data_IF_743302180592
#
_entry.id   IF_743302180592
#
_cell.length_a   1.000
_cell.length_b   1.000
_cell.length_c   1.000
_cell.angle_alpha   90.00
_cell.angle_beta   90.00
_cell.angle_gamma   90.00
#
_symmetry.space_group_name_H-M   'P 1'
#
loop_
_entity.id
_entity.type
_entity.pdbx_description
1 polymer ?
#
# COMPACT_ATOMS: atom_id res chain seq x y z
N UNK A 1 11.71 -8.42 0.54
CA UNK A 1 11.09 -8.38 -0.71
C UNK A 1 11.63 -9.67 -1.53
N UNK A 2 10.73 -10.51 -2.01
CA UNK A 2 11.35 -12.07 -2.75
C UNK A 2 11.71 -12.10 -4.29
N UNK A 3 11.52 -10.37 -4.58
CA UNK A 3 12.12 -10.08 -6.48
C UNK A 3 13.76 -10.01 -5.99
N UNK A 4 13.82 -9.06 -4.51
CA UNK A 4 15.51 -8.85 -4.60
C UNK A 4 16.12 -9.98 -4.13
N UNK A 5 15.38 -10.63 -3.38
CA UNK A 5 16.02 -12.13 -2.99
C UNK A 5 16.48 -12.98 -4.12
N UNK A 6 15.45 -12.89 -5.21
CA UNK A 6 15.57 -14.13 -6.19
C UNK A 6 16.58 -13.39 -7.31
N UNK A 7 17.18 -12.07 -7.13
CA UNK A 7 18.23 -11.31 -7.87
C UNK A 7 19.82 -11.47 -6.89
N UNK A 8 19.39 -11.45 -5.95
CA UNK A 8 20.62 -11.83 -5.20
C UNK A 8 21.17 -13.50 -5.37
N UNK A 9 19.83 -14.39 -5.08
CA UNK A 9 20.19 -15.91 -4.77
C UNK A 9 20.15 -16.05 -6.93
N UNK A 10 20.70 -15.49 -7.64
CA UNK A 10 20.72 -15.94 -8.87
C UNK A 10 19.89 -16.88 -9.37
N UNK A 11 18.35 -16.17 -9.16
CA UNK A 11 17.44 -17.01 -9.44
C UNK A 11 17.03 -16.94 -10.65
N UNK A 12 16.94 -15.65 -11.26
CA UNK A 12 16.40 -14.81 -12.64
C UNK A 12 17.39 -15.65 -13.55
N UNK A 13 18.64 -15.14 -12.32
CA UNK A 13 19.86 -15.69 -13.82
C UNK A 13 20.16 -17.34 -14.44
N UNK A 14 19.36 -18.05 -13.21
CA UNK A 14 19.76 -19.35 -13.64
C UNK A 14 18.52 -19.92 -14.46
N UNK A 15 17.29 -18.79 -15.17
CA UNK A 15 16.57 -18.98 -16.10
C UNK A 15 16.52 -18.22 -17.43
N UNK A 16 18.01 -17.64 -17.20
CA UNK A 16 18.37 -16.87 -18.52
C UNK A 16 18.12 -15.19 -18.41
N UNK A 17 17.56 -15.00 -17.60
CA UNK A 17 16.77 -13.26 -17.71
C UNK A 17 18.18 -12.80 -16.55
N UNK A 18 17.94 -11.40 -17.18
CA UNK A 18 19.02 -10.26 -16.42
C UNK A 18 17.56 -8.90 -15.93
N UNK A 19 17.39 -9.14 -14.83
CA UNK A 19 16.65 -8.27 -14.08
C UNK A 19 16.86 -7.51 -13.15
N UNK A 20 16.75 -5.95 -13.53
CA UNK A 20 16.98 -5.38 -12.86
C UNK A 20 15.26 -4.26 -12.12
N UNK A 21 15.67 -4.08 -10.61
CA UNK A 21 14.58 -3.21 -10.15
C UNK A 21 14.70 -2.28 -9.79
N UNK A 22 13.55 -1.35 -10.72
CA UNK A 22 13.94 0.36 -10.00
C UNK A 22 12.76 0.34 -9.03
N UNK A 23 13.02 0.95 -8.04
CA UNK A 23 11.51 1.34 -7.03
C UNK A 23 10.29 2.71 -7.56
N UNK A 24 9.44 1.85 -7.41
CA UNK A 24 8.44 2.56 -7.97
C UNK A 24 7.83 3.82 -7.14
N UNK A 25 6.61 4.35 -7.31
CA UNK A 25 6.25 5.68 -6.55
C UNK A 25 4.67 5.43 -6.25
N UNK A 26 4.54 4.07 -5.64
CA UNK A 26 3.07 3.64 -5.86
C UNK A 26 2.44 2.92 -7.30
N UNK A 27 1.38 2.27 -7.01
CA UNK A 27 0.47 2.05 -8.06
C UNK A 27 0.27 2.56 -9.64
N UNK A 28 -0.43 3.50 -8.56
CA UNK A 28 -0.83 4.75 -9.47
C UNK A 28 0.05 5.61 -10.97
N UNK A 29 1.63 5.25 -9.92
CA UNK A 29 2.70 5.82 -10.88
C UNK A 29 3.41 4.64 -11.74
N UNK A 30 3.27 3.62 -11.09
CA UNK A 30 4.10 2.09 -11.87
C UNK A 30 3.05 1.69 -13.40
N UNK A 31 1.89 1.51 -13.17
CA UNK A 31 0.58 1.33 -14.26
C UNK A 31 0.85 2.06 -15.39
N UNK A 32 1.01 3.71 -15.54
CA UNK A 32 0.88 4.28 -16.74
C UNK A 32 2.68 3.62 -17.28
N UNK A 33 3.48 4.02 -16.60
CA UNK A 33 4.95 3.28 -17.57
C UNK A 33 5.03 2.24 -18.01
N UNK A 34 4.39 1.49 -17.41
CA UNK A 34 4.08 -0.19 -18.06
C UNK A 34 3.32 0.02 -19.83
N UNK A 35 2.18 0.70 -19.50
CA UNK A 35 1.30 1.28 -20.44
C UNK A 35 1.91 2.07 -21.96
N UNK A 36 3.04 2.50 -21.44
CA UNK A 36 3.46 3.56 -22.55
C UNK A 36 5.01 2.86 -22.48
N UNK A 37 5.39 1.74 -22.13
CA UNK A 37 6.32 0.96 -22.58
C UNK A 37 7.50 1.44 -22.24
N UNK A 38 7.52 2.46 -20.99
CA UNK A 38 8.94 2.60 -20.16
C UNK A 38 9.56 1.92 -19.04
N UNK A 39 8.98 0.79 -19.31
CA UNK A 39 9.18 -0.51 -18.27
C UNK A 39 8.14 -1.63 -18.57
N UNK A 40 9.25 -2.98 -18.93
CA UNK A 40 8.83 -4.18 -19.50
C UNK A 40 7.32 -4.77 -18.14
N UNK A 41 7.89 -4.56 -17.29
CA UNK A 41 6.99 -5.18 -15.96
C UNK A 41 6.63 -4.19 -15.01
N UNK A 42 5.74 -4.34 -13.82
CA UNK A 42 5.68 -3.28 -12.86
C UNK A 42 4.42 -4.20 -11.85
N UNK A 43 5.14 -4.19 -10.56
CA UNK A 43 4.39 -4.40 -9.40
C UNK A 43 3.12 -3.67 -8.83
N UNK A 44 2.07 -3.74 -9.48
CA UNK A 44 1.19 -2.62 -8.65
C UNK A 44 -0.25 -3.34 -8.10
N UNK A 45 -1.04 -2.58 -7.79
CA UNK A 45 -2.37 -3.15 -7.22
C UNK A 45 -3.11 -3.32 -8.87
N UNK A 46 -3.82 -4.30 -8.51
CA UNK A 46 -5.18 -5.09 -9.54
C UNK A 46 -5.84 -4.09 -9.65
N UNK A 47 -6.21 -3.53 -8.84
CA UNK A 47 -7.35 -3.04 -8.50
C UNK A 47 -7.13 -0.76 -9.02
N UNK A 48 -5.90 -1.06 -8.98
CA UNK A 48 -5.56 0.38 -9.05
C UNK A 48 -5.41 -0.19 -11.28
N UNK A 49 -5.42 -0.68 -11.85
CA UNK A 49 -5.26 -1.22 -13.00
C UNK A 49 -6.81 -1.59 -13.52
N UNK A 50 -7.40 -1.97 -12.85
CA UNK A 50 -8.65 -2.05 -13.57
C UNK A 50 -9.68 -0.83 -13.52
N UNK A 51 -9.05 0.27 -12.75
CA UNK A 51 -9.31 1.72 -12.73
C UNK A 51 -9.00 2.02 -13.71
N UNK A 52 -7.45 2.00 -14.07
CA UNK A 52 -6.65 2.80 -14.88
C UNK A 52 -7.23 2.53 -16.47
N UNK A 53 -7.69 1.04 -16.62
CA UNK A 53 -8.07 0.63 -17.88
C UNK A 53 -9.47 1.13 -18.12
N UNK A 54 -10.27 1.52 -17.23
CA UNK A 54 -12.06 1.99 -17.17
C UNK A 54 -11.48 3.37 -17.84
N UNK A 55 -10.47 3.87 -17.45
CA UNK A 55 -10.24 5.11 -17.67
C UNK A 55 -9.31 5.34 -19.10
N UNK A 56 -9.03 4.70 -19.03
CA UNK A 56 -7.91 4.51 -20.65
C UNK A 56 -8.13 3.25 -21.62
N UNK A 57 -9.52 3.67 -22.62
CA UNK A 57 -9.61 1.82 -22.90
C UNK A 57 -8.89 2.16 -24.10
N UNK A 58 -8.20 0.42 -24.07
CA UNK A 58 -7.43 -0.08 -24.96
C UNK A 58 -5.34 0.41 -24.67
N UNK A 59 -5.31 0.75 -23.64
CA UNK A 59 -4.08 0.93 -23.24
C UNK A 59 -3.92 -0.34 -22.94
N UNK A 60 -2.23 -0.53 -23.70
CA UNK A 60 -1.44 -1.79 -23.82
C UNK A 60 -0.74 -2.33 -22.48
N UNK A 61 -1.43 -2.79 -21.23
CA UNK A 61 -1.17 -3.41 -20.14
C UNK A 61 -2.31 -4.19 -19.65
N UNK A 62 -1.68 -5.11 -19.23
CA UNK A 62 -2.21 -6.65 -18.20
C UNK A 62 -1.76 -7.35 -17.35
N UNK A 63 -2.48 -8.07 -16.64
CA UNK A 63 -2.15 -8.77 -15.51
C UNK A 63 -1.75 -9.72 -15.56
N UNK A 64 -0.70 -10.43 -15.47
CA UNK A 64 0.21 -11.23 -16.12
C UNK A 64 0.43 -12.64 -14.78
N UNK A 65 -0.03 -12.09 -13.70
CA UNK A 65 0.10 -12.56 -12.45
C UNK A 65 -0.23 -12.20 -11.06
N UNK A 66 -1.02 -12.71 -10.34
CA UNK A 66 -1.45 -12.48 -9.47
C UNK A 66 -0.28 -12.74 -7.82
N UNK A 67 0.04 -11.85 -7.58
CA UNK A 67 0.74 -12.14 -6.16
C UNK A 67 0.38 -11.78 -4.85
N UNK A 68 -0.80 -11.10 -4.31
CA UNK A 68 -1.35 -11.31 -3.22
C UNK A 68 -3.01 -11.60 -3.47
N UNK A 69 -2.89 -12.61 -2.94
CA UNK A 69 -4.88 -13.37 -3.14
C UNK A 69 -5.63 -12.28 -1.82
N UNK A 70 -5.01 -11.95 -1.21
CA UNK A 70 -6.01 -11.36 0.28
C UNK A 70 -4.41 -10.24 0.27
N UNK A 71 -4.70 -8.94 0.08
CA UNK A 71 -3.64 -7.74 0.20
C UNK A 71 -3.84 -7.36 0.94
N UNK A 72 -1.88 -7.08 1.69
CA UNK A 72 -1.64 -6.57 2.75
C UNK A 72 -2.07 -5.50 3.01
N UNK A 73 -2.78 -4.74 2.49
CA UNK A 73 -3.36 -3.41 2.80
C UNK A 73 -3.82 -3.02 4.22
N UNK A 74 -2.95 -2.12 4.83
CA UNK A 74 -3.63 -1.84 6.22
C UNK A 74 -3.32 -0.15 6.90
N UNK A 75 -4.36 -0.37 7.66
CA UNK A 75 -4.12 1.16 8.08
C UNK A 75 -3.25 0.62 9.39
N UNK A 76 -2.07 1.74 9.74
CA UNK A 76 -1.00 1.16 10.98
C UNK A 76 -1.27 2.74 11.85
N UNK A 77 -1.76 2.32 13.23
CA UNK A 77 -1.81 3.41 13.86
C UNK A 77 -1.03 3.32 15.38
N UNK A 78 -1.10 3.73 15.94
CA UNK A 78 -0.65 3.88 17.54
C UNK A 78 -1.56 3.47 18.40
N UNK A 79 -1.65 2.70 19.57
CA UNK A 79 -3.08 2.43 20.46
C UNK A 79 -2.78 3.68 21.31
N UNK A 80 -1.89 4.24 21.62
CA UNK A 80 -1.41 5.56 22.30
C UNK A 80 -2.14 6.66 22.41
N UNK A 81 -2.72 6.78 20.28
CA UNK A 81 -3.01 7.88 19.91
C UNK A 81 -4.48 7.16 19.61
N UNK A 82 -4.63 6.57 20.72
CA UNK A 82 -6.50 5.43 20.07
C UNK A 82 -6.84 5.20 18.90
N UNK A 83 -5.71 4.38 18.25
CA UNK A 83 -6.12 4.56 17.02
C UNK A 83 -6.15 2.41 16.98
N UNK A 84 -6.93 1.42 17.23
CA UNK A 84 -6.75 0.44 17.06
C UNK A 84 -7.84 -0.51 16.28
N UNK A 85 -9.20 0.77 15.90
CA UNK A 85 -10.02 0.03 14.92
C UNK A 85 -10.30 0.94 13.93
N UNK A 86 -11.40 0.72 12.90
CA UNK A 86 -11.80 1.04 11.73
C UNK A 86 -12.60 2.34 12.48
N UNK A 87 -13.40 2.45 13.38
CA UNK A 87 -13.61 3.62 13.60
C UNK A 87 -13.46 4.64 14.80
N UNK A 88 -12.07 4.23 15.62
CA UNK A 88 -10.67 5.25 15.40
C UNK A 88 -10.51 6.19 14.92
N UNK A 89 -10.78 6.25 13.05
CA UNK A 89 -10.21 7.21 12.45
C UNK A 89 -10.94 8.72 12.33
N UNK A 90 -12.61 7.92 12.79
CA UNK A 90 -12.92 9.60 12.63
C UNK A 90 -12.39 10.40 14.07
N UNK A 91 -11.98 11.58 13.60
CA UNK A 91 -11.40 12.43 14.60
C UNK A 91 -10.12 12.28 14.14
N UNK A 92 -9.11 11.12 13.65
CA UNK A 92 -7.82 11.50 13.50
C UNK A 92 -7.21 11.55 12.40
N UNK A 93 -5.82 11.72 12.67
CA UNK A 93 -5.08 12.82 11.29
C UNK A 93 -4.62 11.11 10.53
N UNK A 94 -4.94 11.03 9.58
CA UNK A 94 -4.19 9.29 8.72
C UNK A 94 -3.84 10.10 7.36
N UNK A 95 -1.98 9.84 8.02
CA UNK A 95 -0.98 10.09 6.54
C UNK A 95 -1.24 9.03 5.48
N UNK A 96 -1.38 9.81 4.49
CA UNK A 96 -1.44 9.03 3.08
C UNK A 96 -0.78 9.49 2.36
N UNK A 97 0.05 8.67 1.26
CA UNK A 97 0.67 8.79 0.20
C UNK A 97 0.17 8.81 -1.18
N UNK A 98 -0.55 9.95 -1.75
CA UNK A 98 -1.28 9.97 -2.90
C UNK A 98 -1.22 9.22 -3.87
N UNK A 99 -0.25 8.53 -4.34
CA UNK A 99 -0.17 7.40 -5.42
C UNK A 99 -0.32 5.93 -4.71
N UNK A 100 -0.30 5.60 -3.40
CA UNK A 100 -0.19 4.63 -2.76
C UNK A 100 -1.87 3.36 -2.97
N UNK A 101 -1.44 2.46 -3.70
CA UNK A 101 -2.28 1.06 -3.80
C UNK A 101 -3.36 0.71 -2.46
N UNK A 102 -2.85 1.00 -1.09
CA UNK A 102 -3.87 1.16 -0.22
C UNK A 102 -4.81 2.03 0.07
N UNK A 103 -3.85 3.38 -0.12
CA UNK A 103 -5.16 4.35 -0.33
C UNK A 103 -5.95 4.64 -1.19
N UNK A 104 -5.68 4.31 -2.45
CA UNK A 104 -6.29 3.99 -3.38
C UNK A 104 -8.03 3.29 -3.04
N UNK A 105 -7.55 2.56 -1.90
CA UNK A 105 -8.90 1.51 -1.64
C UNK A 105 -9.53 2.16 0.01
N UNK A 106 -9.02 3.03 0.62
CA UNK A 106 -9.61 3.79 1.81
C UNK A 106 -10.86 4.20 1.52
N UNK A 107 -11.64 4.52 -0.14
CA UNK A 107 -12.77 4.66 0.29
C UNK A 107 -13.31 3.44 0.47
N UNK A 108 -13.19 2.71 -0.05
CA UNK A 108 -13.73 1.18 -0.23
C UNK A 108 -13.88 0.50 1.27
N UNK A 109 -13.01 0.71 1.76
CA UNK A 109 -12.76 0.26 3.39
C UNK A 109 -13.58 1.20 3.78
N UNK A 110 -13.74 2.75 4.04
CA UNK A 110 -14.35 3.64 4.64
C UNK A 110 -15.65 3.02 4.56
N UNK A 111 -16.44 2.75 3.29
CA UNK A 111 -17.79 1.92 2.85
C UNK A 111 -18.01 0.77 3.81
N UNK A 112 -17.28 0.05 4.00
CA UNK A 112 -17.47 -1.33 4.33
C UNK A 112 -17.94 -1.04 6.05
N UNK A 113 -17.28 -0.38 6.40
CA UNK A 113 -16.70 -0.04 7.71
C UNK A 113 -17.87 1.27 8.64
N UNK A 114 -18.85 1.85 7.92
CA UNK A 114 -19.46 2.80 7.62
C UNK A 114 -19.32 4.11 8.57
N UNK A 115 -17.66 4.61 8.05
CA UNK A 115 -16.93 5.44 8.47
C UNK A 115 -17.82 7.09 7.78
N UNK A 116 -17.82 7.75 8.53
CA UNK A 116 -18.07 8.95 8.24
C UNK A 116 -16.48 9.58 7.78
N UNK A 117 -16.00 9.39 6.63
CA UNK A 117 -14.80 10.19 5.60
C UNK A 117 -14.86 11.42 5.98
N UNK A 118 -15.53 12.31 6.50
CA UNK A 118 -15.76 14.02 6.59
C UNK A 118 -15.10 14.07 7.89
N UNK A 119 -14.99 13.16 8.84
CA UNK A 119 -14.52 13.05 10.24
C UNK A 119 -12.78 12.56 10.48
N UNK A 120 -12.26 12.20 8.43
CA UNK A 120 -10.90 11.38 9.11
C UNK A 120 -10.41 13.11 8.41
N UNK A 121 -8.91 13.33 8.77
CA UNK A 121 -8.09 14.56 8.58
C UNK A 121 -7.33 13.77 7.38
N UNK A 122 -7.43 13.62 6.25
CA UNK A 122 -5.92 13.09 5.48
C UNK A 122 -4.74 14.04 5.55
N UNK A 123 -3.93 13.68 5.80
CA UNK A 123 -2.75 14.43 5.30
C UNK A 123 -1.64 13.88 4.39
N UNK A 124 -1.31 14.61 3.24
CA UNK A 124 -0.70 14.28 2.21
C UNK A 124 0.77 13.46 2.38
N UNK A 125 1.79 12.53 2.59
CA UNK A 125 3.19 12.43 3.11
C UNK A 125 3.11 11.69 1.79
N UNK A 126 4.72 11.93 2.04
CA UNK A 126 5.71 10.63 1.34
C UNK A 126 6.05 9.49 1.84
N UNK A 127 6.22 8.52 1.15
CA UNK A 127 6.07 7.12 1.29
C UNK A 127 7.69 7.19 2.50
N UNK A 128 8.81 7.60 1.94
CA UNK A 128 10.04 7.83 3.11
C UNK A 128 9.35 8.24 4.23
N UNK A 129 8.54 9.47 4.42
CA UNK A 129 8.39 10.09 5.63
C UNK A 129 7.28 9.62 6.67
N UNK A 130 6.26 8.73 5.65
CA UNK A 130 4.94 8.42 6.45
C UNK A 130 5.40 7.35 7.97
N UNK A 131 6.36 6.33 7.89
CA UNK A 131 6.28 5.91 9.35
C UNK A 131 7.00 7.03 10.36
N UNK A 132 7.92 7.54 9.50
CA UNK A 132 8.35 8.74 10.82
C UNK A 132 7.28 9.82 10.99
N UNK A 133 6.94 10.65 10.47
CA UNK A 133 4.85 10.98 11.17
C UNK A 133 5.02 10.73 12.24
N UNK A 134 4.33 9.35 11.64
CA UNK A 134 3.62 8.22 12.52
C UNK A 134 4.41 8.00 14.36
N UNK A 135 5.41 7.65 14.21
CA UNK A 135 6.72 7.48 15.07
C UNK A 135 6.97 8.58 16.02
N UNK A 136 6.81 9.79 15.19
CA UNK A 136 7.03 11.56 16.10
C UNK A 136 5.64 11.72 16.42
N UNK A 137 4.29 10.79 16.16
CA UNK A 137 2.97 11.73 15.89
C UNK A 137 2.75 12.80 15.62
N UNK A 138 2.91 13.42 14.60
CA UNK A 138 2.53 14.12 13.69
C UNK A 138 1.24 13.63 12.50
N UNK A 139 1.26 12.46 12.84
CA UNK A 139 -0.17 11.72 12.28
C UNK A 139 -0.67 10.61 12.92
N UNK A 140 -1.87 10.01 13.28
CA UNK A 140 -2.52 9.14 14.45
C UNK A 140 -2.38 7.85 13.42
N UNK A 141 -2.25 7.80 12.41
CA UNK A 141 -2.28 6.42 11.62
C UNK A 141 -2.05 6.73 10.01
N UNK A 142 -1.10 5.80 9.47
CA UNK A 142 -0.87 5.50 8.05
C UNK A 142 -1.42 4.54 7.65
N UNK A 143 -1.82 4.80 6.14
CA UNK A 143 -1.95 3.59 5.28
C UNK A 143 -0.80 3.09 5.04
N UNK A 144 -0.54 1.64 4.82
CA UNK A 144 0.44 0.96 4.12
C UNK A 144 -0.21 -0.57 3.73
N UNK A 145 1.33 -0.94 3.82
CA UNK A 145 1.26 -2.32 4.01
C UNK A 145 1.22 -3.04 5.24
N UNK A 146 0.61 -3.85 5.75
CA UNK A 146 0.67 -4.92 7.55
C UNK A 146 2.15 -4.83 7.63
N UNK A 147 2.74 -5.52 7.17
CA UNK A 147 4.22 -6.04 7.80
C UNK A 147 5.23 -4.93 7.25
N UNK A 148 5.30 -4.42 6.28
CA UNK A 148 6.41 -3.65 6.15
C UNK A 148 6.26 -2.20 7.03
N UNK A 149 4.86 -1.21 7.26
CA UNK A 149 4.45 -0.38 8.25
C UNK A 149 4.75 -0.66 9.52
N UNK A 150 4.44 -1.90 10.14
CA UNK A 150 4.95 -2.47 11.27
C UNK A 150 6.25 -2.59 11.38
N UNK A 151 7.15 -3.26 10.69
CA UNK A 151 8.99 -3.24 10.24
C UNK A 151 9.62 -2.13 10.71
N UNK A 152 8.81 -1.06 9.78
CA UNK A 152 9.48 0.16 10.10
C UNK A 152 9.03 1.07 11.06
N UNK A 153 8.18 0.64 11.39
CA UNK A 153 7.65 1.71 13.39
C UNK A 153 8.63 0.73 14.21
N UNK A 154 8.71 -0.06 14.03
CA UNK A 154 9.60 -0.82 15.23
C UNK A 154 11.38 -0.65 15.00
N UNK A 155 11.69 -0.54 13.85
CA UNK A 155 12.56 0.25 13.54
C UNK A 155 12.97 1.53 13.88
N UNK A 156 12.36 2.36 14.32
CA UNK A 156 11.88 3.69 14.61
C UNK A 156 12.26 3.96 15.62
N UNK A 157 12.00 2.86 16.47
CA UNK A 157 11.75 2.66 18.54
C UNK A 157 10.27 2.62 18.86
N UNK A 158 8.88 2.18 17.82
CA UNK A 158 8.05 2.66 18.53
C UNK A 158 7.56 1.13 19.00
N UNK A 159 7.30 1.27 20.20
CA UNK A 159 7.14 -0.67 20.72
C UNK A 159 5.88 -1.00 20.00
N UNK A 160 6.71 -2.30 19.88
CA UNK A 160 5.47 -3.30 19.52
C UNK A 160 4.22 -3.42 19.62
N UNK A 161 4.30 -3.68 21.31
CA UNK A 161 2.35 -3.19 21.82
C UNK A 161 1.74 -2.24 21.77
N UNK A 162 2.69 -0.97 21.12
CA UNK A 162 1.83 0.35 20.97
C UNK A 162 1.39 0.61 19.15
N UNK A 163 1.85 -0.35 18.53
CA UNK A 163 1.42 -0.67 17.32
C UNK A 163 0.65 -1.43 16.80
N UNK A 164 -0.52 -0.52 16.64
CA UNK A 164 -2.46 -1.22 15.64
C UNK A 164 -2.20 -1.42 14.15
N UNK A 165 -2.88 -2.92 13.72
CA UNK A 165 -2.30 -2.88 12.14
C UNK A 165 -3.95 -3.50 12.36
N UNK A 166 -4.53 -2.43 11.40
CA UNK A 166 -5.85 -3.00 10.84
C UNK A 166 -6.03 -3.41 9.74
N UNK A 167 -5.88 -4.60 9.60
CA UNK A 167 -5.54 -5.40 8.04
C UNK A 167 -7.07 -4.92 7.50
N UNK A 168 -6.87 -4.29 5.88
CA UNK A 168 -8.56 -3.94 5.81
C UNK A 168 -9.42 -4.78 5.35
N UNK A 169 -8.63 -6.45 4.93
CA UNK A 169 -9.31 -7.39 4.20
C UNK A 169 -9.81 -7.91 5.49
N UNK A 170 -9.71 -7.79 6.77
CA UNK A 170 -10.35 -8.45 8.00
C UNK A 170 -11.61 -7.11 8.08
N UNK A 171 -11.61 -6.90 7.78
CA UNK A 171 -12.56 -5.17 7.97
C UNK A 171 -13.44 -4.89 6.61
N UNK A 172 -13.51 -6.17 5.93
CA UNK A 172 -14.74 -6.20 4.90
C UNK A 172 -14.04 -5.95 3.54
N UNK A 173 -12.81 -5.31 3.43
CA UNK A 173 -12.01 -5.05 2.17
C UNK A 173 -11.78 -6.39 1.43
N UNK A 174 -12.21 -7.17 0.84
CA UNK A 174 -12.35 -8.61 0.03
C UNK A 174 -12.65 -8.19 -1.71
N UNK A 175 -10.82 -8.19 -1.59
CA UNK A 175 -10.17 -7.85 -2.90
C UNK A 175 -9.12 -8.24 -3.12
N UNK A 176 -8.93 -9.00 -4.55
CA UNK A 176 -7.17 -9.21 -4.78
C UNK A 176 -6.36 -7.74 -4.17
N UNK A 177 -5.10 -7.96 -3.98
CA UNK A 177 -4.00 -6.93 -4.14
C UNK A 177 -3.12 -7.10 -5.15
N UNK A 178 -2.00 -6.90 -5.25
CA UNK A 178 -0.88 -7.06 -6.55
C UNK A 178 -0.67 -7.89 -6.84
N UNK A 179 -0.66 -7.34 -8.22
CA UNK A 179 -0.31 -8.33 -9.28
C UNK A 179 0.86 -7.67 -9.85
N UNK A 180 1.70 -8.31 -10.88
CA UNK A 180 2.47 -8.29 -12.35
C UNK A 180 1.46 -7.92 -13.43
#
# INVERSE_FOLDING_TARGET
APYFLAIDKGFFKSEGLEVEITPGKGSLAAIPKVATGAFPFGFADINSLIKFLDQNPGAPVIAIMMVYDKPPFAIVGRKSRGVEKPKDLEGAVLGAPPPDGAWAQFPSFAKANNLDVKKVKVEPVGFPTREPMLAEGKVDAVTGYSFSSYLNLARLGVPESDISTILMADYGLKLYGNAI
#
